data_IF_125711840809
#
_entry.id   IF_125711840809
#
_cell.length_a   1.000
_cell.length_b   1.000
_cell.length_c   1.000
_cell.angle_alpha   90.00
_cell.angle_beta   90.00
_cell.angle_gamma   90.00
#
_symmetry.space_group_name_H-M   'P 1'
#
loop_
_entity.id
_entity.type
_entity.pdbx_description
1 polymer ?
#
# COMPACT_ATOMS: atom_id res chain seq x y z
N UNK A 1 -45.58 -62.65 -30.69
CA UNK A 1 -45.08 -61.75 -29.57
C UNK A 1 -43.95 -61.49 -29.50
N UNK A 2 -42.93 -61.59 -30.04
CA UNK A 2 -41.13 -60.94 -30.35
C UNK A 2 -41.51 -59.88 -31.49
N UNK A 3 -42.17 -59.48 -32.05
CA UNK A 3 -41.76 -58.38 -32.82
C UNK A 3 -42.71 -56.69 -32.28
N UNK A 4 -43.76 -57.16 -31.35
CA UNK A 4 -44.05 -55.98 -30.47
C UNK A 4 -43.41 -55.59 -29.72
N UNK A 5 -42.42 -56.31 -29.20
CA UNK A 5 -41.75 -55.63 -28.18
C UNK A 5 -40.27 -55.20 -28.33
N UNK A 6 -39.89 -54.52 -29.54
CA UNK A 6 -39.15 -54.23 -30.41
C UNK A 6 -39.35 -52.88 -30.62
N UNK A 7 -40.63 -52.79 -31.26
CA UNK A 7 -41.51 -51.37 -31.42
C UNK A 7 -41.29 -50.52 -30.24
N UNK A 8 -41.80 -51.20 -29.39
CA UNK A 8 -42.07 -50.59 -27.38
C UNK A 8 -40.88 -50.11 -27.22
N UNK A 9 -39.54 -51.07 -27.29
CA UNK A 9 -38.44 -50.61 -26.86
C UNK A 9 -37.75 -49.18 -27.91
N UNK A 10 -38.00 -49.87 -29.07
CA UNK A 10 -37.95 -48.05 -30.33
C UNK A 10 -38.52 -46.98 -29.80
N UNK A 11 -39.60 -47.08 -29.15
CA UNK A 11 -40.43 -45.88 -28.59
C UNK A 11 -39.98 -45.23 -27.76
N UNK A 12 -39.89 -46.31 -26.37
CA UNK A 12 -39.09 -45.20 -25.15
C UNK A 12 -37.90 -45.07 -25.51
N UNK A 13 -36.82 -45.47 -26.44
CA UNK A 13 -35.73 -45.10 -26.82
C UNK A 13 -35.48 -43.70 -27.12
N UNK A 14 -36.24 -43.19 -28.07
CA UNK A 14 -36.83 -41.75 -28.79
C UNK A 14 -37.05 -40.59 -27.70
N UNK A 15 -38.31 -41.28 -26.51
CA UNK A 15 -38.45 -40.45 -25.36
C UNK A 15 -37.44 -40.11 -24.27
N UNK A 16 -36.61 -40.54 -24.93
CA UNK A 16 -35.29 -40.17 -23.57
C UNK A 16 -34.65 -38.88 -23.96
N UNK A 17 -34.85 -38.55 -25.45
CA UNK A 17 -33.69 -37.48 -25.93
C UNK A 17 -34.18 -36.25 -26.32
N UNK A 18 -35.64 -36.07 -25.77
CA UNK A 18 -35.91 -35.04 -25.07
C UNK A 18 -35.53 -34.44 -23.77
N UNK A 19 -33.69 -33.86 -23.30
CA UNK A 19 -33.43 -33.23 -22.69
C UNK A 19 -33.53 -31.80 -22.50
N UNK A 20 -34.45 -31.55 -21.17
CA UNK A 20 -34.61 -30.03 -21.59
C UNK A 20 -33.13 -29.33 -21.46
N UNK A 21 -32.69 -28.43 -22.72
CA UNK A 21 -31.85 -27.53 -22.57
C UNK A 21 -32.39 -25.82 -22.63
N UNK A 22 -33.31 -26.50 -21.63
CA UNK A 22 -33.69 -25.16 -20.94
C UNK A 22 -33.15 -24.50 -19.55
N UNK A 23 -32.70 -25.40 -19.32
CA UNK A 23 -32.26 -25.46 -17.74
C UNK A 23 -31.07 -25.27 -17.26
N UNK A 24 -30.10 -25.54 -18.59
CA UNK A 24 -28.37 -25.06 -18.21
C UNK A 24 -27.69 -24.06 -18.53
N UNK A 25 -29.11 -22.57 -18.69
CA UNK A 25 -28.26 -21.21 -18.73
C UNK A 25 -29.26 -20.73 -17.23
N UNK A 26 -29.07 -21.05 -16.50
CA UNK A 26 -29.53 -21.01 -15.09
C UNK A 26 -28.06 -19.43 -14.50
N UNK A 27 -28.42 -18.23 -14.84
CA UNK A 27 -27.64 -17.44 -14.50
C UNK A 27 -27.33 -17.58 -12.97
N UNK A 28 -26.20 -17.34 -12.12
CA UNK A 28 -26.12 -17.65 -10.89
C UNK A 28 -26.84 -16.87 -9.79
N UNK A 29 -27.70 -16.80 -9.31
CA UNK A 29 -28.03 -16.46 -8.85
C UNK A 29 -27.99 -15.34 -7.53
N UNK A 30 -26.21 -15.45 -7.00
CA UNK A 30 -25.86 -14.90 -6.15
C UNK A 30 -24.58 -14.48 -6.79
N UNK A 31 -24.48 -14.37 -8.01
CA UNK A 31 -23.31 -13.46 -9.08
C UNK A 31 -24.01 -12.92 -9.88
N UNK A 32 -23.33 -11.67 -9.77
CA UNK A 32 -24.18 -10.11 -10.80
C UNK A 32 -23.44 -11.15 -12.32
N UNK A 33 -24.36 -10.77 -13.15
CA UNK A 33 -23.74 -11.12 -14.53
C UNK A 33 -22.95 -9.93 -14.48
N UNK A 34 -21.38 -9.64 -15.52
CA UNK A 34 -19.99 -9.01 -16.07
C UNK A 34 -20.73 -8.47 -16.25
N UNK A 35 -22.14 -8.19 -17.80
CA UNK A 35 -22.19 -7.80 -18.23
C UNK A 35 -23.61 -7.22 -18.39
N UNK A 36 -23.85 -6.78 -16.81
CA UNK A 36 -25.04 -6.15 -15.57
C UNK A 36 -24.77 -5.70 -15.05
N UNK A 37 -23.25 -5.91 -14.16
CA UNK A 37 -22.45 -5.43 -13.26
C UNK A 37 -22.27 -3.99 -13.13
N UNK A 38 -22.26 -2.96 -14.20
CA UNK A 38 -22.07 -1.50 -13.93
C UNK A 38 -22.75 -1.04 -14.76
N UNK A 39 -23.93 -1.22 -15.09
CA UNK A 39 -25.12 -0.17 -15.85
C UNK A 39 -25.74 0.83 -15.41
N UNK A 40 -25.56 1.19 -13.97
CA UNK A 40 -25.64 2.61 -13.56
C UNK A 40 -24.73 3.31 -12.62
N UNK A 41 -24.91 4.51 -12.21
CA UNK A 41 -23.67 5.72 -11.57
C UNK A 41 -23.84 4.55 -9.96
N UNK A 42 -24.93 4.35 -9.39
CA UNK A 42 -25.25 3.57 -8.15
C UNK A 42 -24.02 1.96 -8.32
N UNK A 43 -24.03 1.10 -9.47
CA UNK A 43 -23.77 -0.17 -9.77
C UNK A 43 -22.54 0.52 -9.47
N UNK A 44 -21.76 1.67 -10.50
CA UNK A 44 -20.38 2.10 -10.19
C UNK A 44 -20.08 2.77 -9.14
N UNK A 45 -20.20 3.10 -8.37
CA UNK A 45 -20.23 3.49 -7.52
C UNK A 45 -19.85 2.02 -6.20
N UNK A 46 -20.75 1.36 -6.20
CA UNK A 46 -20.66 0.26 -5.40
C UNK A 46 -19.48 -0.57 -5.39
N UNK A 47 -18.96 -0.26 -6.98
CA UNK A 47 -17.87 -1.55 -7.27
C UNK A 47 -16.46 -0.34 -6.89
N UNK A 48 -16.92 0.94 -7.07
CA UNK A 48 -15.46 1.67 -6.10
C UNK A 48 -15.42 1.51 -4.72
N UNK A 49 -16.65 1.34 -4.29
CA UNK A 49 -16.39 1.17 -2.99
C UNK A 49 -15.80 -0.23 -2.30
N UNK A 50 -16.05 -1.42 -3.68
CA UNK A 50 -15.49 -2.62 -3.58
C UNK A 50 -13.98 -2.40 -3.57
N UNK A 51 -13.26 -1.50 -4.43
CA UNK A 51 -12.30 -1.27 -4.70
C UNK A 51 -11.15 -0.98 -3.66
N UNK A 52 -11.93 -0.03 -2.96
CA UNK A 52 -11.80 0.30 -1.25
C UNK A 52 -11.24 -0.72 -0.58
N UNK A 53 -12.19 -1.56 -0.32
CA UNK A 53 -12.39 -2.87 0.72
C UNK A 53 -10.69 -3.98 0.04
N UNK A 54 -11.00 -4.09 -1.18
CA UNK A 54 -9.61 -4.98 -2.03
C UNK A 54 -8.26 -4.39 -1.40
N UNK A 55 -8.37 -3.12 -1.79
CA UNK A 55 -7.26 -1.96 -1.52
C UNK A 55 -6.96 -2.36 0.46
N UNK A 56 -7.56 -2.07 1.22
CA UNK A 56 -7.77 -2.78 2.24
C UNK A 56 -7.10 -4.16 2.50
N UNK A 57 -7.27 -4.84 1.63
CA UNK A 57 -7.29 -5.94 1.96
C UNK A 57 -6.02 -6.51 3.23
N UNK A 58 -6.14 -7.22 4.14
CA UNK A 58 -5.15 -8.17 5.23
C UNK A 58 -3.25 -7.74 3.97
N UNK A 59 -3.64 -8.47 2.89
CA UNK A 59 -2.14 -8.61 2.10
C UNK A 59 -2.16 -7.07 1.25
N UNK A 60 -2.71 -6.48 1.48
CA UNK A 60 -1.85 -5.19 0.98
C UNK A 60 -2.10 -3.92 1.97
N UNK A 61 -2.99 -2.82 1.85
CA UNK A 61 -2.96 -1.68 2.78
C UNK A 61 -3.86 -2.28 4.44
N UNK A 62 -4.35 -2.99 4.12
CA UNK A 62 -4.31 -4.17 5.57
C UNK A 62 -3.19 -4.42 6.52
N UNK A 63 -2.24 -4.17 5.74
CA UNK A 63 -1.09 -4.00 6.98
C UNK A 63 0.12 -5.25 6.42
N UNK A 64 0.10 -6.43 6.03
CA UNK A 64 1.27 -7.30 5.84
C UNK A 64 2.23 -6.81 4.89
N UNK A 65 2.06 -6.12 3.77
CA UNK A 65 3.27 -5.56 3.06
C UNK A 65 4.10 -4.91 4.06
N UNK A 66 3.69 -4.14 4.60
CA UNK A 66 4.04 -2.83 5.68
C UNK A 66 4.66 -3.70 6.76
N UNK A 67 4.32 -4.59 7.76
CA UNK A 67 4.89 -5.58 8.49
C UNK A 67 5.86 -6.54 7.87
N UNK A 68 5.77 -6.70 7.05
CA UNK A 68 6.78 -7.52 6.36
C UNK A 68 7.85 -6.53 5.44
N UNK A 69 7.85 -5.28 4.85
CA UNK A 69 8.62 -4.29 4.41
C UNK A 69 9.84 -3.72 5.96
N UNK A 70 9.05 -4.04 6.83
CA UNK A 70 9.98 -3.27 8.27
C UNK A 70 10.79 -4.87 8.83
N UNK A 71 10.10 -6.08 8.73
CA UNK A 71 11.11 -7.09 8.80
C UNK A 71 11.76 -7.30 7.67
N UNK A 72 11.81 -7.25 6.81
CA UNK A 72 12.50 -7.27 5.71
C UNK A 72 14.15 -6.45 5.93
N UNK A 73 13.92 -5.04 6.39
CA UNK A 73 14.57 -3.87 6.54
C UNK A 73 15.13 -4.13 8.03
N UNK A 74 14.87 -5.43 9.01
CA UNK A 74 14.98 -5.06 10.12
C UNK A 74 16.78 -5.73 10.17
N UNK A 75 17.25 -4.90 10.68
CA UNK A 75 18.90 -5.04 11.33
C UNK A 75 19.16 -5.07 12.47
N UNK A 76 18.25 -5.86 13.54
CA UNK A 76 18.48 -5.97 14.88
C UNK A 76 17.93 -5.14 15.65
N UNK A 77 16.62 -4.02 15.68
CA UNK A 77 15.93 -3.45 15.95
C UNK A 77 14.86 -3.81 16.45
N UNK A 78 14.39 -5.45 15.44
CA UNK A 78 13.05 -6.31 15.64
C UNK A 78 13.52 -7.13 16.06
N UNK A 79 12.54 -8.28 17.06
CA UNK A 79 12.47 -9.47 17.16
C UNK A 79 11.59 -10.18 16.86
N UNK A 80 11.40 -10.86 15.67
CA UNK A 80 10.34 -12.04 15.34
C UNK A 80 10.45 -13.35 16.30
N UNK A 81 9.11 -13.37 16.58
CA UNK A 81 9.38 -14.60 17.90
C UNK A 81 7.92 -15.50 17.45
N UNK A 82 7.39 -15.11 15.64
CA UNK A 82 5.85 -15.53 15.57
C UNK A 82 6.17 -16.68 14.99
N UNK A 83 4.82 -17.72 14.32
CA UNK A 83 5.22 -19.05 13.91
C UNK A 83 4.88 -18.96 12.55
N UNK A 84 4.39 -17.67 12.16
CA UNK A 84 4.16 -17.29 10.27
C UNK A 84 5.44 -18.04 9.69
N UNK A 85 5.62 -18.67 9.04
CA UNK A 85 6.77 -19.05 8.52
C UNK A 85 7.22 -18.47 7.48
N UNK A 86 6.24 -18.01 6.40
CA UNK A 86 5.90 -17.02 5.29
C UNK A 86 7.30 -15.69 5.93
N UNK A 87 6.93 -14.85 7.45
CA UNK A 87 7.64 -14.04 7.55
C UNK A 87 8.73 -14.25 8.45
N UNK A 88 8.73 -15.26 8.95
CA UNK A 88 10.10 -15.86 9.11
C UNK A 88 11.22 -15.87 8.25
N UNK A 89 10.84 -16.17 7.08
CA UNK A 89 11.62 -16.33 5.45
C UNK A 89 12.07 -14.87 5.09
N UNK A 90 11.07 -13.82 5.24
CA UNK A 90 11.01 -12.79 5.18
C UNK A 90 12.06 -11.84 5.70
N UNK A 91 12.34 -12.33 7.27
CA UNK A 91 12.82 -11.32 8.15
C UNK A 91 14.24 -12.19 7.88
N UNK A 92 14.45 -13.28 7.63
CA UNK A 92 15.61 -14.06 7.27
C UNK A 92 16.13 -13.73 5.93
N UNK A 93 15.68 -12.75 5.41
CA UNK A 93 16.37 -12.47 3.83
C UNK A 93 16.23 -13.87 3.48
N UNK A 94 15.53 -14.67 3.31
CA UNK A 94 15.60 -15.76 2.10
C UNK A 94 14.17 -16.32 2.00
N UNK A 95 13.52 -15.72 1.22
CA UNK A 95 12.34 -15.36 0.54
C UNK A 95 12.22 -16.37 -0.42
N UNK A 96 11.26 -17.73 -0.46
CA UNK A 96 11.63 -18.54 -1.82
C UNK A 96 10.61 -17.85 -2.62
N UNK A 97 10.68 -18.26 -3.87
CA UNK A 97 9.48 -18.24 -4.90
C UNK A 97 8.11 -18.40 -4.76
N UNK A 98 7.59 -19.14 -3.78
CA UNK A 98 6.55 -19.93 -3.72
C UNK A 98 5.56 -19.22 -2.05
N UNK A 99 6.71 -18.43 -2.06
CA UNK A 99 6.37 -17.75 0.01
C UNK A 99 5.09 -17.25 -0.27
N UNK A 100 3.85 -17.72 0.73
CA UNK A 100 2.27 -17.25 -0.03
C UNK A 100 1.82 -15.83 0.29
N UNK A 101 2.26 -15.10 1.59
CA UNK A 101 2.21 -13.77 1.40
C UNK A 101 2.83 -12.67 0.50
N UNK A 102 3.78 -13.18 -0.13
CA UNK A 102 4.47 -12.46 -1.34
C UNK A 102 3.56 -12.63 -2.61
N UNK A 103 3.37 -13.97 -2.60
CA UNK A 103 2.20 -14.29 -3.90
C UNK A 103 0.83 -13.47 -3.60
N UNK A 104 0.10 -13.75 -2.38
CA UNK A 104 -1.00 -12.84 -1.85
C UNK A 104 -1.43 -11.52 -2.46
N UNK A 105 0.19 -10.65 -1.78
CA UNK A 105 0.31 -9.53 -2.16
C UNK A 105 0.16 -9.08 -3.39
N UNK A 106 0.73 -9.77 -4.45
CA UNK A 106 0.95 -9.54 -5.75
C UNK A 106 -0.66 -9.62 -6.02
N UNK A 107 -1.30 -11.06 -5.93
CA UNK A 107 -2.68 -11.39 -6.52
C UNK A 107 -3.68 -10.22 -5.90
N UNK A 108 -3.42 -9.40 -4.38
CA UNK A 108 -4.38 -8.62 -4.10
C UNK A 108 -4.24 -7.04 -4.73
N UNK A 109 -2.77 -6.69 -4.77
CA UNK A 109 -3.22 -5.71 -5.75
C UNK A 109 -3.32 -5.57 -7.23
N UNK A 110 -3.11 -6.88 -8.00
CA UNK A 110 -3.54 -6.82 -9.10
C UNK A 110 -5.29 -7.15 -9.24
N UNK A 111 -5.51 -7.71 -8.28
CA UNK A 111 -7.65 -7.66 -7.39
C UNK A 111 -7.91 -5.65 -8.06
N UNK A 112 -7.45 -4.89 -7.17
CA UNK A 112 -7.71 -3.96 -6.52
C UNK A 112 -7.82 -3.02 -8.27
N UNK A 113 -6.35 -3.39 -8.89
CA UNK A 113 -6.01 -2.43 -10.04
C UNK A 113 -7.37 -3.19 -11.10
N UNK A 114 -7.67 -3.98 -11.31
CA UNK A 114 -8.92 -5.20 -11.85
C UNK A 114 -10.03 -3.76 -11.80
N UNK A 115 -10.43 -3.89 -10.22
CA UNK A 115 -11.78 -3.56 -9.73
C UNK A 115 -11.51 -2.07 -10.26
N UNK A 116 -10.75 -0.79 -10.22
CA UNK A 116 -10.54 0.37 -10.65
C UNK A 116 -10.60 0.10 -12.04
N UNK A 117 -10.26 -0.44 -13.05
CA UNK A 117 -9.91 -0.57 -14.29
C UNK A 117 -11.37 -0.85 -14.81
N UNK A 118 -12.51 -1.61 -13.78
CA UNK A 118 -14.02 -2.06 -14.60
C UNK A 118 -14.68 -0.69 -13.90
N UNK A 119 -14.26 0.02 -12.92
CA UNK A 119 -14.67 1.33 -12.53
C UNK A 119 -14.82 2.56 -13.70
N UNK A 120 -13.32 2.48 -14.45
CA UNK A 120 -12.43 3.40 -15.09
C UNK A 120 -13.24 2.90 -16.49
N UNK A 121 -13.55 2.00 -16.85
CA UNK A 121 -14.35 1.30 -17.81
C UNK A 121 -15.95 1.87 -18.19
N UNK A 122 -16.33 2.09 -16.94
CA UNK A 122 -18.16 2.46 -16.99
C UNK A 122 -18.04 3.76 -16.39
N UNK A 123 -17.15 4.95 -17.02
CA UNK A 123 -17.55 6.13 -16.41
C UNK A 123 -18.33 6.77 -17.25
N UNK A 124 -19.00 6.11 -18.15
CA UNK A 124 -20.22 6.87 -19.01
C UNK A 124 -21.65 6.50 -18.47
N UNK A 125 -21.57 6.01 -17.84
CA UNK A 125 -22.90 5.71 -16.77
C UNK A 125 -22.94 6.47 -15.52
N UNK A 126 -21.99 7.19 -15.33
CA UNK A 126 -21.70 7.82 -13.87
C UNK A 126 -22.40 8.87 -14.41
N UNK A 127 -23.21 9.41 -12.84
CA UNK A 127 -23.86 10.88 -13.12
C UNK A 127 -23.01 11.55 -13.45
N UNK A 128 -22.90 13.04 -14.23
CA UNK A 128 -21.74 14.05 -14.53
C UNK A 128 -21.42 14.78 -13.10
N UNK A 129 -22.25 15.29 -12.58
CA UNK A 129 -21.41 15.31 -11.31
C UNK A 129 -20.63 14.78 -10.02
N UNK A 130 -20.32 13.26 -10.48
CA UNK A 130 -19.21 12.50 -10.10
C UNK A 130 -18.60 11.85 -10.69
N UNK A 131 -18.86 12.13 -11.81
CA UNK A 131 -17.41 11.88 -12.88
C UNK A 131 -16.13 11.73 -12.24
N UNK A 132 -15.77 13.18 -12.20
CA UNK A 132 -14.61 13.42 -12.08
C UNK A 132 -13.71 12.73 -10.34
N UNK A 133 -14.63 12.81 -9.75
CA UNK A 133 -14.61 12.28 -8.23
C UNK A 133 -14.13 10.56 -8.55
N UNK A 134 -15.10 10.25 -9.00
CA UNK A 134 -15.16 8.68 -9.17
C UNK A 134 -13.52 8.54 -9.86
N UNK A 135 -13.40 9.06 -11.54
CA UNK A 135 -12.11 8.73 -11.90
C UNK A 135 -11.03 9.26 -11.01
N UNK A 136 -10.60 9.91 -10.57
CA UNK A 136 -10.00 10.33 -9.57
C UNK A 136 -9.68 9.46 -8.22
N UNK A 137 -10.88 8.97 -7.72
CA UNK A 137 -10.75 8.02 -6.87
C UNK A 137 -10.02 6.92 -7.39
N UNK A 138 -10.55 5.73 -8.14
CA UNK A 138 -10.21 4.76 -9.20
C UNK A 138 -8.78 4.79 -9.96
N UNK A 139 -8.04 6.23 -10.61
CA UNK A 139 -7.00 6.39 -10.63
C UNK A 139 -5.59 6.45 -9.17
N UNK A 140 -6.23 6.97 -8.41
CA UNK A 140 -5.51 7.32 -6.98
C UNK A 140 -5.10 5.89 -5.98
N UNK A 141 -5.90 4.64 -6.51
CA UNK A 141 -6.49 3.50 -6.32
C UNK A 141 -5.16 2.45 -6.72
N UNK A 142 -5.79 2.98 -8.06
CA UNK A 142 -4.34 2.15 -9.18
C UNK A 142 -2.50 2.74 -9.05
N UNK A 143 -3.03 3.84 -8.85
CA UNK A 143 -1.39 4.58 -8.75
C UNK A 143 -0.77 4.46 -7.34
N UNK A 144 -1.32 3.72 -6.25
CA UNK A 144 -1.28 3.63 -5.12
C UNK A 144 -0.85 1.94 -4.91
N UNK A 145 -1.34 1.42 -5.41
CA UNK A 145 -1.03 0.03 -5.65
C UNK A 145 -0.35 -0.22 -6.80
N UNK A 146 -0.10 0.25 -7.90
CA UNK A 146 1.19 0.33 -8.87
C UNK A 146 2.66 0.93 -8.25
N UNK A 147 2.15 2.02 -7.34
CA UNK A 147 3.59 2.17 -6.42
C UNK A 147 4.01 1.05 -5.33
N UNK A 148 3.56 0.70 -4.61
CA UNK A 148 3.29 -0.57 -3.84
C UNK A 148 4.65 -1.39 -4.21
N UNK A 149 3.72 -1.86 -5.31
CA UNK A 149 3.94 -3.66 -6.10
C UNK A 149 5.54 -3.16 -6.89
N UNK A 150 5.63 -1.94 -7.16
CA UNK A 150 7.31 -1.68 -8.35
C UNK A 150 8.14 -1.62 -6.87
N UNK A 151 7.80 -0.85 -5.59
CA UNK A 151 8.66 -1.02 -5.07
C UNK A 151 9.35 -1.92 -3.91
N UNK A 152 8.11 -3.37 -4.13
CA UNK A 152 8.20 -4.80 -3.51
C UNK A 152 8.97 -5.23 -4.45
N UNK A 153 8.50 -5.89 -5.36
CA UNK A 153 8.53 -6.29 -6.77
C UNK A 153 9.86 -5.79 -7.47
N UNK A 154 10.46 -5.22 -7.62
CA UNK A 154 11.31 -4.63 -8.41
C UNK A 154 12.79 -3.89 -7.98
N UNK A 155 13.25 -3.84 -8.57
CA UNK A 155 14.83 -2.82 -7.82
C UNK A 155 14.40 -1.59 -8.05
N UNK A 156 15.09 -0.68 -7.48
CA UNK A 156 14.68 0.72 -6.90
C UNK A 156 14.86 1.62 -7.44
N UNK A 157 14.39 2.78 -7.95
CA UNK A 157 14.44 3.78 -8.93
C UNK A 157 16.02 4.24 -9.14
N UNK A 158 16.85 3.70 -8.36
CA UNK A 158 18.23 4.36 -7.92
C UNK A 158 19.09 3.38 -7.77
N UNK A 159 18.52 2.33 -8.48
CA UNK A 159 19.63 0.53 -8.90
C UNK A 159 19.79 0.56 -9.87
N UNK A 160 20.46 1.29 -10.61
CA UNK A 160 20.82 0.92 -12.08
C UNK A 160 20.12 2.10 -13.21
N UNK A 161 19.85 1.41 -14.24
CA UNK A 161 19.27 2.28 -15.37
C UNK A 161 17.59 1.75 -15.07
N UNK A 162 16.82 3.30 -14.46
CA UNK A 162 15.28 2.17 -14.31
C UNK A 162 14.31 2.16 -15.79
N UNK A 163 14.71 2.39 -17.05
CA UNK A 163 14.28 2.27 -17.77
C UNK A 163 15.00 0.89 -18.85
N UNK A 164 16.09 0.67 -17.95
CA UNK A 164 16.43 -1.13 -18.59
C UNK A 164 15.54 -1.64 -17.54
N UNK A 165 15.66 -1.49 -16.01
CA UNK A 165 15.52 -2.01 -14.93
C UNK A 165 13.53 -3.25 -15.68
N UNK A 166 13.34 -4.22 -15.06
CA UNK A 166 11.87 -4.72 -15.06
C UNK A 166 11.37 -4.15 -14.32
N UNK A 167 9.89 -3.75 -14.33
CA UNK A 167 9.18 -3.32 -13.40
C UNK A 167 8.40 -4.32 -12.79
N UNK A 168 7.15 -3.95 -12.80
CA UNK A 168 5.54 -5.09 -12.75
C UNK A 168 4.97 -4.60 -14.44
N UNK A 169 3.52 -5.34 -14.53
CA UNK A 169 2.88 -5.34 -15.34
C UNK A 169 2.01 -3.93 -15.44
N UNK A 170 1.81 -3.39 -16.42
CA UNK A 170 0.91 -2.04 -16.27
C UNK A 170 -0.60 -2.53 -17.04
N UNK A 171 -1.37 -3.26 -16.09
CA UNK A 171 -2.85 -3.21 -16.83
C UNK A 171 -3.45 -1.84 -16.84
N UNK A 172 -4.23 -1.54 -17.61
CA UNK A 172 -5.09 -0.19 -17.85
C UNK A 172 -6.50 -0.57 -18.30
N UNK A 173 -7.04 -1.58 -18.42
CA UNK A 173 -8.17 -2.46 -19.11
C UNK A 173 -9.07 -3.09 -17.96
N UNK A 174 -9.63 -3.57 -17.73
CA UNK A 174 -10.55 -5.03 -16.97
C UNK A 174 -10.11 -5.90 -17.59
N UNK A 175 -9.57 -6.82 -17.03
CA UNK A 175 -9.29 -8.50 -17.21
C UNK A 175 -10.83 -9.66 -16.81
N UNK A 176 -11.70 -9.72 -17.82
CA UNK A 176 -12.64 -10.25 -18.07
C UNK A 176 -12.45 -11.98 -18.04
N UNK A 177 -11.32 -12.30 -18.73
CA UNK A 177 -11.37 -13.57 -19.08
C UNK A 177 -9.32 -13.64 -19.60
N UNK A 178 -9.44 -14.91 -19.44
CA UNK A 178 -7.47 -15.10 -19.53
C UNK A 178 -7.59 -15.42 -21.51
N UNK A 179 -6.80 -14.33 -21.65
CA UNK A 179 -6.52 -14.87 -23.40
C UNK A 179 -5.16 -14.42 -23.60
N UNK A 180 -4.61 -14.60 -24.39
CA UNK A 180 -3.06 -14.03 -25.00
C UNK A 180 -2.68 -13.01 -24.93
N UNK A 181 -4.16 -11.94 -24.72
CA UNK A 181 -3.92 -10.51 -24.73
C UNK A 181 -3.27 -10.47 -22.42
N UNK A 182 -4.10 -10.86 -22.06
CA UNK A 182 -4.27 -10.83 -20.61
C UNK A 182 -2.58 -11.21 -20.23
N UNK A 183 -1.64 -11.82 -20.78
CA UNK A 183 -0.46 -12.59 -20.51
C UNK A 183 0.46 -11.37 -20.75
N UNK A 184 0.19 -9.98 -20.03
CA UNK A 184 1.07 -8.87 -19.79
C UNK A 184 2.31 -9.20 -19.51
N UNK A 185 3.54 -8.88 -20.10
CA UNK A 185 4.92 -8.06 -19.86
C UNK A 185 5.49 -7.60 -18.73
N UNK A 186 6.23 -8.00 -17.66
CA UNK A 186 6.41 -6.85 -16.81
C UNK A 186 7.11 -5.56 -17.65
N UNK A 187 6.70 -4.29 -17.49
CA UNK A 187 7.44 -2.95 -17.87
C UNK A 187 8.33 -2.93 -17.26
N UNK A 188 8.50 -1.80 -17.72
CA UNK A 188 9.78 -1.03 -17.60
C UNK A 188 9.51 -0.13 -15.89
N UNK A 189 10.81 -0.07 -14.84
CA UNK A 189 10.57 0.79 -14.07
C UNK A 189 10.29 2.14 -14.24
N UNK A 190 10.61 2.44 -15.01
CA UNK A 190 10.30 4.17 -15.65
C UNK A 190 8.89 4.44 -16.33
N UNK A 191 8.53 3.27 -16.68
CA UNK A 191 7.36 3.01 -17.54
C UNK A 191 5.97 2.98 -16.29
N UNK A 192 6.46 2.13 -15.73
CA UNK A 192 5.74 2.18 -14.26
C UNK A 192 5.27 3.24 -13.53
N UNK A 193 6.58 3.85 -13.28
CA UNK A 193 6.32 5.69 -12.42
C UNK A 193 5.58 6.09 -13.34
N UNK A 194 6.00 6.45 -14.68
CA UNK A 194 5.15 7.41 -15.75
C UNK A 194 4.08 7.06 -15.44
N UNK A 195 3.45 5.87 -15.09
CA UNK A 195 1.91 5.54 -14.88
C UNK A 195 1.81 6.19 -13.94
N UNK A 196 2.23 5.66 -12.56
CA UNK A 196 1.70 6.31 -11.49
C UNK A 196 2.09 7.69 -11.07
N UNK A 197 2.57 8.50 -12.08
CA UNK A 197 2.43 9.96 -11.76
C UNK A 197 1.40 10.61 -12.80
N UNK A 198 1.53 10.08 -13.51
CA UNK A 198 0.04 10.31 -14.56
C UNK A 198 -1.43 10.08 -13.72
N UNK A 199 -1.56 9.21 -13.45
CA UNK A 199 -2.62 8.15 -12.50
C UNK A 199 -2.70 9.28 -11.30
N UNK A 200 -1.95 9.50 -10.48
CA UNK A 200 -1.94 11.17 -9.23
C UNK A 200 -2.40 12.62 -9.91
N UNK A 201 -1.10 12.72 -11.24
CA UNK A 201 -1.76 14.13 -11.25
C UNK A 201 -3.29 14.27 -11.96
N UNK A 202 -4.03 13.52 -12.63
CA UNK A 202 -5.09 13.11 -12.69
C UNK A 202 -6.14 12.84 -11.54
N UNK A 203 -5.82 12.49 -11.14
CA UNK A 203 -6.54 12.17 -9.28
C UNK A 203 -6.12 13.62 -8.61
N UNK A 204 -4.98 14.37 -8.75
CA UNK A 204 -5.33 15.60 -8.10
C UNK A 204 -6.21 16.92 -9.09
N UNK A 205 -6.12 16.61 -10.04
CA UNK A 205 -6.84 17.40 -10.82
C UNK A 205 -8.52 17.37 -10.71
N UNK A 206 -8.83 15.95 -10.61
CA UNK A 206 -10.31 15.50 -10.01
C UNK A 206 -10.95 15.29 -9.06
N UNK A 207 -9.86 15.59 -7.77
CA UNK A 207 -10.18 14.89 -6.69
C UNK A 207 -10.80 16.32 -5.51
N UNK A 208 -11.97 16.23 -5.04
CA UNK A 208 -11.86 17.66 -4.00
C UNK A 208 -11.41 17.67 -2.94
N UNK A 209 -10.71 18.67 -2.47
CA UNK A 209 -9.75 19.01 -1.33
C UNK A 209 -9.52 17.65 -0.23
N UNK A 210 -11.07 17.69 0.37
CA UNK A 210 -11.36 16.75 1.40
C UNK A 210 -12.37 15.63 0.53
N UNK A 211 -12.28 14.25 1.23
CA UNK A 211 -13.27 13.86 0.35
C UNK A 211 -13.94 12.47 1.63
N UNK A 212 -14.18 12.73 3.00
CA UNK A 212 -14.16 11.98 4.10
C UNK A 212 -12.79 11.03 3.94
N UNK A 213 -13.31 9.68 4.04
CA UNK A 213 -12.22 8.30 4.07
C UNK A 213 -11.59 8.04 2.73
N UNK A 214 -12.33 8.60 2.05
CA UNK A 214 -11.55 8.34 0.49
C UNK A 214 -10.80 9.39 0.15
N UNK A 215 -9.92 8.99 -0.94
CA UNK A 215 -8.99 9.54 -1.63
C UNK A 215 -9.35 11.09 -1.90
N UNK A 216 -8.43 11.68 -1.48
CA UNK A 216 -8.97 13.55 -1.97
C UNK A 216 -7.57 14.27 -2.39
N UNK A 217 -7.88 15.02 -2.93
CA UNK A 217 -6.42 16.06 -3.67
C UNK A 217 -5.40 16.12 -2.69
N UNK A 218 -5.56 16.42 -1.35
CA UNK A 218 -4.52 16.06 -0.83
C UNK A 218 -3.83 14.99 -0.53
N UNK A 219 -4.76 13.43 -0.63
CA UNK A 219 -3.73 12.67 -0.34
C UNK A 219 -3.01 11.70 -1.59
N UNK A 220 -4.03 12.66 -3.01
CA UNK A 220 -3.45 12.55 -4.01
C UNK A 220 -1.70 13.03 -4.00
N UNK A 221 -1.71 14.80 -3.44
CA UNK A 221 -0.72 15.36 -3.57
C UNK A 221 0.42 14.80 -2.23
N UNK A 222 -0.06 14.45 -1.32
CA UNK A 222 0.58 13.61 -0.48
C UNK A 222 1.44 12.22 -1.00
N UNK A 223 0.28 11.39 -2.03
CA UNK A 223 1.25 10.59 -2.79
C UNK A 223 2.32 10.88 -3.88
N UNK A 224 2.01 11.68 -4.56
CA UNK A 224 2.80 12.35 -5.43
C UNK A 224 4.29 12.85 -4.63
N UNK A 225 4.06 13.45 -3.64
CA UNK A 225 5.26 13.53 -2.73
C UNK A 225 6.44 12.73 -2.39
N UNK A 226 5.51 11.67 -1.73
CA UNK A 226 6.30 10.24 -1.58
C UNK A 226 7.00 9.93 -2.64
N UNK A 227 6.06 9.74 -3.96
CA UNK A 227 6.12 8.83 -5.01
C UNK A 227 7.35 10.09 -5.55
N UNK A 228 7.73 10.96 -6.00
CA UNK A 228 9.24 12.00 -6.30
C UNK A 228 10.36 11.82 -5.29
N UNK A 229 9.88 11.58 -3.81
CA UNK A 229 11.00 11.55 -2.67
C UNK A 229 11.65 10.30 -3.39
N UNK A 230 10.68 8.91 -3.58
CA UNK A 230 11.38 7.55 -3.77
C UNK A 230 12.27 7.60 -5.19
N UNK A 231 11.44 8.27 -5.93
CA UNK A 231 12.13 8.75 -7.34
C UNK A 231 13.63 9.30 -7.32
N UNK A 232 13.91 10.39 -6.02
CA UNK A 232 14.92 11.51 -5.65
C UNK A 232 14.79 12.80 -6.73
N UNK A 233 13.46 12.84 -7.40
CA UNK A 233 13.11 14.05 -7.51
C UNK A 233 12.72 14.78 -6.61
N UNK A 234 13.95 15.89 -6.26
CA UNK A 234 13.64 16.07 -4.58
C UNK A 234 12.96 17.74 -4.87
N UNK A 235 13.01 18.47 -6.28
CA UNK A 235 12.11 19.44 -6.30
C UNK A 235 10.42 19.49 -6.29
N UNK A 236 10.17 18.33 -7.15
CA UNK A 236 8.75 18.03 -7.12
C UNK A 236 8.34 17.73 -6.46
N UNK A 237 9.05 16.50 -5.11
CA UNK A 237 8.69 16.11 -3.87
C UNK A 237 8.68 17.37 -2.88
N UNK A 238 9.46 18.57 -3.37
CA UNK A 238 9.08 19.88 -1.68
C UNK A 238 8.23 20.23 -2.48
N UNK A 239 7.83 20.58 -3.56
CA UNK A 239 6.36 21.16 -4.04
C UNK A 239 5.20 20.47 -3.73
N UNK A 240 5.09 18.90 -4.38
CA UNK A 240 3.76 17.95 -3.80
C UNK A 240 3.96 18.17 -2.12
N UNK A 241 4.58 18.07 -1.44
CA UNK A 241 4.52 17.90 -0.16
C UNK A 241 4.39 19.28 0.40
N UNK A 242 4.67 20.34 -0.43
CA UNK A 242 4.29 21.91 0.43
C UNK A 242 2.73 22.14 -0.13
N UNK A 243 2.28 21.52 -1.39
CA UNK A 243 0.71 21.07 -1.79
C UNK A 243 -0.08 20.83 -0.49
N UNK A 244 0.22 19.49 -0.57
CA UNK A 244 -0.51 19.03 0.48
C UNK A 244 -0.61 19.07 2.09
N UNK A 245 0.47 19.76 2.15
CA UNK A 245 0.62 20.47 3.84
C UNK A 245 -0.37 21.87 4.12
N UNK A 246 -0.42 22.93 2.71
CA UNK A 246 -0.76 23.52 2.64
C UNK A 246 -2.07 23.75 2.59
N UNK A 247 -2.45 22.86 1.40
CA UNK A 247 -3.92 22.48 1.66
C UNK A 247 -4.64 21.16 2.19
N UNK A 248 -3.95 20.66 3.02
CA UNK A 248 -4.16 20.22 4.35
C UNK A 248 -4.71 21.01 5.29
N UNK A 249 -3.85 21.99 6.09
CA UNK A 249 -4.00 22.59 6.68
C UNK A 249 -5.16 23.33 7.32
N UNK A 250 -5.38 23.91 5.71
CA UNK A 250 -6.62 24.76 5.00
C UNK A 250 -7.91 24.55 5.70
N UNK A 251 -7.73 23.10 5.22
CA UNK A 251 -9.08 22.01 5.23
C UNK A 251 -8.94 21.34 6.53
N UNK A 252 -8.53 21.51 7.81
CA UNK A 252 -8.82 20.63 9.09
C UNK A 252 -7.55 19.53 9.42
N UNK A 253 -6.87 19.77 8.78
CA UNK A 253 -5.40 18.68 8.89
C UNK A 253 -4.55 19.56 10.06
N UNK A 254 -4.17 18.67 11.26
CA UNK A 254 -3.10 19.21 11.70
C UNK A 254 -2.36 18.17 12.48
N UNK A 255 -0.51 18.41 13.08
CA UNK A 255 -0.37 17.50 13.64
C UNK A 255 -0.86 17.86 14.89
N UNK A 256 -1.18 16.22 15.81
CA UNK A 256 -1.49 15.99 17.37
C UNK A 256 -0.62 16.69 18.66
N UNK A 257 -0.64 17.48 18.81
CA UNK A 257 0.10 18.30 19.97
C UNK A 257 0.60 16.95 20.58
N UNK A 258 -0.24 16.38 21.32
CA UNK A 258 0.69 15.13 21.75
C UNK A 258 1.13 13.74 21.02
N UNK A 259 2.17 13.42 20.64
CA UNK A 259 2.44 12.10 19.65
C UNK A 259 1.48 11.04 19.99
N UNK A 260 1.46 10.22 21.17
CA UNK A 260 0.57 9.23 21.45
C UNK A 260 -0.97 9.90 20.58
N UNK A 261 -1.48 11.12 20.68
CA UNK A 261 -2.91 11.43 20.16
C UNK A 261 -3.14 10.93 18.42
N UNK A 262 -2.19 10.71 18.16
CA UNK A 262 -2.20 10.39 16.63
C UNK A 262 -2.29 8.90 16.60
N UNK A 263 -2.38 7.72 17.42
CA UNK A 263 -2.12 6.50 17.43
C UNK A 263 -3.78 6.31 18.53
N UNK A 264 -4.99 6.73 18.31
CA UNK A 264 -5.72 6.71 19.43
C UNK A 264 -5.98 5.26 19.76
N UNK A 265 -5.97 5.06 21.15
CA UNK A 265 -6.10 3.27 21.52
C UNK A 265 -7.62 2.89 21.29
N UNK A 266 -8.63 3.70 21.58
CA UNK A 266 -9.82 3.19 21.87
C UNK A 266 -10.85 3.89 20.92
N UNK A 267 -10.53 4.29 19.44
CA UNK A 267 -11.49 4.76 18.80
C UNK A 267 -10.94 4.94 17.32
N UNK A 268 -12.14 4.05 16.50
CA UNK A 268 -11.76 3.85 14.97
C UNK A 268 -12.40 4.91 14.54
N UNK A 269 -11.48 5.97 14.41
CA UNK A 269 -11.54 7.29 13.87
C UNK A 269 -10.18 7.81 13.38
N UNK A 270 -10.47 8.39 11.94
CA UNK A 270 -9.14 9.23 11.10
C UNK A 270 -8.98 10.30 12.51
N UNK A 271 -7.90 10.74 12.81
CA UNK A 271 -6.86 11.68 13.14
C UNK A 271 -7.10 12.43 12.45
N UNK A 272 -7.16 13.99 13.04
CA UNK A 272 -6.25 15.03 12.18
C UNK A 272 -4.85 15.39 11.57
N UNK A 273 -4.35 14.24 11.76
CA UNK A 273 -2.88 13.83 11.49
C UNK A 273 -3.08 13.18 10.05
N UNK A 274 -4.30 12.39 9.75
CA UNK A 274 -4.52 11.15 8.64
C UNK A 274 -4.75 11.68 7.58
N UNK A 275 -3.93 11.73 6.79
CA UNK A 275 -4.17 12.46 5.55
C UNK A 275 -4.85 11.36 4.36
N UNK A 276 -4.42 9.78 4.60
CA UNK A 276 -4.96 9.25 4.12
C UNK A 276 -5.01 7.44 5.10
N UNK A 277 -6.04 6.84 5.32
CA UNK A 277 -5.88 5.61 6.32
C UNK A 277 -6.97 4.69 5.61
N UNK A 278 -6.70 3.47 6.23
CA UNK A 278 -7.80 2.67 6.33
C UNK A 278 -8.44 2.32 6.94
N UNK A 279 -10.16 1.93 7.07
CA UNK A 279 -11.22 2.58 7.87
C UNK A 279 -10.93 0.65 8.34
N UNK A 280 -10.84 0.74 9.81
CA UNK A 280 -10.74 -0.43 10.39
C UNK A 280 -12.23 -0.40 11.51
N UNK A 281 -13.23 -1.83 11.54
CA UNK A 281 -14.25 -1.57 12.39
C UNK A 281 -14.37 -2.96 12.64
N UNK A 282 -15.12 -3.12 13.53
CA UNK A 282 -15.52 -4.65 13.98
C UNK A 282 -16.41 -5.63 12.83
N UNK A 283 -16.70 -5.26 11.64
CA UNK A 283 -17.44 -6.25 10.81
C UNK A 283 -16.33 -6.06 9.39
N UNK A 284 -15.76 -4.35 9.29
CA UNK A 284 -14.77 -4.55 8.25
C UNK A 284 -13.44 -3.87 8.33
N UNK A 285 -12.34 -4.48 7.16
CA UNK A 285 -11.31 -3.96 7.49
C UNK A 285 -10.10 -4.55 7.76
N UNK A 286 -9.26 -4.43 7.98
CA UNK A 286 -8.06 -5.41 8.72
C UNK A 286 -6.68 -4.65 9.29
N UNK A 287 -6.19 -4.72 10.56
CA UNK A 287 -4.89 -4.24 11.39
C UNK A 287 -3.96 -4.99 11.57
N UNK A 288 -3.32 -5.41 10.42
CA UNK A 288 -2.10 -6.20 10.97
C UNK A 288 -1.28 -5.83 11.58
N UNK A 289 -1.14 -4.93 12.03
CA UNK A 289 -0.10 -3.89 12.59
C UNK A 289 -0.54 -4.08 14.16
N UNK A 290 -1.84 -4.21 14.79
CA UNK A 290 -2.39 -4.35 15.75
C UNK A 290 -1.88 -6.13 16.13
N UNK A 291 -2.26 -6.68 14.88
CA UNK A 291 -1.92 -8.31 15.29
C UNK A 291 -0.48 -8.43 15.58
N UNK A 292 0.35 -8.08 14.90
CA UNK A 292 1.78 -8.42 14.75
C UNK A 292 2.62 -7.56 16.01
N UNK A 293 2.71 -5.98 16.07
CA UNK A 293 3.29 -5.33 17.01
C UNK A 293 2.56 -5.59 18.18
N UNK A 294 1.32 -5.81 18.48
CA UNK A 294 0.82 -5.12 19.87
C UNK A 294 0.38 -7.03 20.62
N UNK A 295 0.90 -6.72 22.13
CA UNK A 295 1.27 -7.47 23.19
C UNK A 295 -0.57 -8.16 23.34
N UNK A 296 -1.54 -7.13 23.37
CA UNK A 296 -2.82 -7.37 23.10
C UNK A 296 -3.25 -8.38 22.04
N UNK A 297 -2.61 -8.82 21.12
CA UNK A 297 -2.77 -10.21 20.25
C UNK A 297 -2.01 -10.68 19.58
N UNK A 298 -1.37 -10.86 18.71
CA UNK A 298 -0.20 -12.58 18.44
C UNK A 298 1.27 -11.36 19.05
N UNK A 299 1.12 -10.30 19.33
CA UNK A 299 2.80 -9.71 19.47
C UNK A 299 3.88 -10.70 19.19
N UNK A 300 3.86 -10.97 17.66
CA UNK A 300 5.01 -11.63 17.40
C UNK A 300 6.42 -11.01 17.30
N UNK A 301 6.33 -9.69 17.02
CA UNK A 301 7.21 -8.42 16.92
C UNK A 301 7.38 -7.69 17.78
N UNK A 302 8.40 -8.15 18.70
CA UNK A 302 9.18 -7.25 19.96
C UNK A 302 10.01 -6.34 19.52
N UNK A 303 10.36 -5.07 20.28
CA UNK A 303 11.32 -3.95 19.83
C UNK A 303 12.23 -4.32 20.56
N UNK A 304 13.90 -4.38 20.27
CA UNK A 304 14.71 -4.79 20.77
C UNK A 304 14.98 -3.30 21.30
N UNK A 305 15.86 -3.22 22.37
CA UNK A 305 16.33 -2.46 23.48
C UNK A 305 17.04 -1.10 21.92
N UNK A 306 18.07 -1.95 21.35
CA UNK A 306 19.11 -1.11 20.16
C UNK A 306 18.11 -0.20 19.61
N UNK A 307 16.50 -0.34 19.17
CA UNK A 307 15.83 0.70 18.75
C UNK A 307 15.48 1.72 19.34
N UNK A 308 14.93 1.24 21.01
CA UNK A 308 14.97 2.25 21.90
C UNK A 308 16.01 3.35 22.38
N UNK A 309 17.88 2.61 22.19
CA UNK A 309 18.71 3.43 22.52
C UNK A 309 19.35 4.50 21.36
N UNK A 310 17.75 4.65 20.37
CA UNK A 310 18.35 5.64 19.09
C UNK A 310 17.30 7.00 19.57
N UNK A 311 16.30 7.15 20.60
CA UNK A 311 15.79 8.08 20.90
C UNK A 311 16.49 8.97 22.11
N UNK A 312 16.22 10.16 22.12
CA UNK A 312 17.45 11.08 22.67
C UNK A 312 16.55 11.33 23.81
N UNK A 313 16.87 11.80 25.30
CA UNK A 313 16.49 11.29 26.41
C UNK A 313 15.22 12.56 26.62
N UNK A 314 14.10 12.58 27.11
CA UNK A 314 12.85 13.38 27.23
C UNK A 314 12.49 13.32 26.10
N UNK A 315 12.42 12.46 25.16
CA UNK A 315 11.64 12.30 23.42
C UNK A 315 10.40 11.36 23.63
N UNK A 316 9.13 12.35 23.55
CA UNK A 316 7.84 11.91 24.34
C UNK A 316 7.36 10.59 23.64
N UNK A 317 7.73 10.09 22.41
CA UNK A 317 7.63 8.98 21.80
C UNK A 317 7.53 7.85 22.16
N UNK A 318 8.81 7.71 23.31
CA UNK A 318 9.10 6.63 24.24
C UNK A 318 8.02 6.27 24.94
N UNK A 319 7.17 7.48 25.59
CA UNK A 319 6.04 6.86 26.13
C UNK A 319 4.69 5.84 25.55
N UNK A 320 4.79 5.61 23.73
CA UNK A 320 4.19 4.70 23.27
C UNK A 320 4.97 3.15 23.47
N UNK A 321 5.59 3.07 24.07
CA UNK A 321 6.78 1.91 24.25
C UNK A 321 6.87 1.68 25.42
N UNK A 322 6.12 -0.09 25.86
CA UNK A 322 5.42 -0.75 26.89
C UNK A 322 5.97 -1.77 26.90
N UNK A 323 6.25 -2.14 28.12
CA UNK A 323 6.85 -3.78 28.44
C UNK A 323 5.29 -4.48 28.81
N UNK A 324 6.00 -5.79 27.94
CA UNK A 324 4.65 -7.04 28.67
C UNK A 324 5.28 -8.64 28.50
N UNK A 325 5.04 -9.29 29.31
CA UNK A 325 5.93 -10.53 29.33
C UNK A 325 7.18 -10.66 29.28
N UNK A 326 8.26 -9.48 29.60
CA UNK A 326 9.65 -8.91 29.41
C UNK A 326 9.93 -8.99 28.79
N UNK A 327 9.06 -8.68 27.31
CA UNK A 327 9.52 -8.01 25.94
C UNK A 327 9.22 -6.63 25.83
N UNK A 328 9.46 -5.90 25.02
CA UNK A 328 8.97 -4.14 24.38
C UNK A 328 7.92 -4.46 23.86
N UNK A 329 7.01 -3.32 23.46
CA UNK A 329 6.01 -3.42 22.23
C UNK A 329 5.41 -2.51 21.75
N UNK A 330 5.06 -1.24 20.83
CA UNK A 330 4.73 -0.22 20.69
C UNK A 330 3.28 0.17 20.81
N UNK A 331 2.62 0.79 21.56
CA UNK A 331 1.32 1.55 21.57
C UNK A 331 0.55 1.81 20.46
N UNK A 332 1.72 1.86 19.26
CA UNK A 332 1.34 2.78 17.59
C UNK A 332 0.21 2.06 17.16
N UNK A 333 -0.20 1.02 17.72
CA UNK A 333 -1.18 -0.01 17.16
C UNK A 333 -1.99 -0.83 18.07
N UNK A 334 -2.08 -0.54 19.27
CA UNK A 334 -2.54 -1.40 19.92
C UNK A 334 -4.51 -1.41 20.17
N UNK A 335 -4.85 -0.74 19.39
CA UNK A 335 -6.47 -0.91 19.42
C UNK A 335 -6.74 -1.82 17.69
N UNK A 336 -7.33 -2.81 18.19
CA UNK A 336 -8.06 -3.75 17.62
C UNK A 336 -8.63 -2.93 15.80
N UNK A 337 -9.51 -2.09 16.23
CA UNK A 337 -10.14 -1.40 15.28
C UNK A 337 -9.45 -0.34 15.10
N UNK A 338 -8.48 -0.25 15.41
CA UNK A 338 -7.48 1.34 14.68
C UNK A 338 -7.64 1.08 13.43
N UNK A 339 -7.95 2.15 12.96
CA UNK A 339 -7.73 2.56 11.01
C UNK A 339 -6.13 2.11 11.03
N UNK A 340 -5.70 1.68 9.87
CA UNK A 340 -4.32 1.34 9.09
C UNK A 340 -4.00 3.20 8.53
N UNK A 341 -3.34 3.80 9.33
CA UNK A 341 -2.62 5.08 8.88
C UNK A 341 -1.69 4.49 7.49
N UNK A 342 -2.00 5.44 6.75
CA UNK A 342 -1.27 5.12 5.35
C UNK A 342 -0.34 6.04 4.68
N UNK A 343 -0.88 7.35 4.98
CA UNK A 343 -0.29 9.01 4.76
C UNK A 343 -0.60 9.77 5.98
N UNK A 344 0.63 10.36 7.02
CA UNK A 344 0.26 10.96 7.98
C UNK A 344 0.85 12.36 7.65
N UNK A 345 0.22 13.30 7.99
CA UNK A 345 0.84 14.72 7.88
C UNK A 345 2.32 14.85 8.51
N UNK A 346 2.60 14.21 9.37
CA UNK A 346 4.30 14.60 9.80
C UNK A 346 4.78 13.66 8.76
N UNK A 347 4.35 12.84 8.31
CA UNK A 347 5.52 12.47 7.14
C UNK A 347 5.61 13.17 5.84
N UNK A 348 5.03 14.26 5.71
CA UNK A 348 4.99 15.30 4.71
C UNK A 348 6.04 16.44 5.14
N UNK A 349 5.95 16.84 6.45
CA UNK A 349 7.04 17.74 6.62
C UNK A 349 8.27 16.88 6.51
N UNK A 350 8.35 15.84 6.82
CA UNK A 350 10.01 15.11 6.68
C UNK A 350 9.97 15.14 5.42
N UNK A 351 9.47 14.22 4.37
CA UNK A 351 9.49 14.77 3.08
C UNK A 351 9.94 16.25 2.79
N UNK A 352 9.52 17.21 2.90
CA UNK A 352 9.51 18.56 2.96
C UNK A 352 10.92 18.92 2.68
N UNK A 353 11.27 18.82 4.35
CA UNK A 353 12.55 18.66 4.88
C UNK A 353 13.66 17.76 4.06
N UNK A 354 13.44 16.95 4.12
CA UNK A 354 14.51 15.71 3.02
C UNK A 354 14.82 16.60 1.93
N UNK A 355 13.61 16.20 0.89
CA UNK A 355 13.80 16.83 -0.56
C UNK A 355 14.00 18.33 -0.62
N UNK A 356 13.90 19.41 0.37
CA UNK A 356 14.26 21.16 0.43
C UNK A 356 16.01 21.22 0.66
N UNK A 357 16.61 19.73 1.89
CA UNK A 357 17.45 19.83 2.00
C UNK A 357 18.71 19.22 1.14
N UNK A 358 18.15 18.47 -0.08
CA UNK A 358 19.21 17.65 -1.01
C UNK A 358 19.17 18.40 -1.77
N UNK A 359 17.87 19.36 -2.70
CA UNK A 359 17.92 20.31 -3.49
C UNK A 359 18.56 21.67 -3.72
N UNK A 360 18.87 22.23 -1.79
CA UNK A 360 19.78 23.14 -1.56
C UNK A 360 18.06 24.17 -1.69
N UNK A 361 16.80 23.78 -1.35
CA UNK A 361 15.72 24.51 -1.48
C UNK A 361 15.02 25.15 -0.04
N UNK A 362 14.33 26.03 -0.01
CA UNK A 362 13.20 26.30 0.86
C UNK A 362 11.84 26.23 0.79
N UNK A 363 11.56 25.56 -0.34
CA UNK A 363 9.97 25.05 -0.56
C UNK A 363 9.10 24.89 0.20
N UNK A 364 8.38 25.86 0.56
CA UNK A 364 7.48 26.41 1.30
C UNK A 364 7.73 26.34 2.87
N UNK A 365 8.66 26.26 3.40
CA UNK A 365 9.60 26.32 4.06
C UNK A 365 10.96 25.56 3.97
N UNK A 366 11.92 26.49 5.45
CA UNK A 366 13.52 25.58 5.39
C UNK A 366 13.32 24.32 6.01
N UNK A 367 14.10 23.13 5.57
CA UNK A 367 14.72 21.97 6.10
C UNK A 367 14.74 22.11 7.73
N UNK A 368 15.35 22.86 8.28
CA UNK A 368 15.45 23.15 9.51
C UNK A 368 14.18 23.18 10.17
N UNK A 369 13.03 24.24 9.90
CA UNK A 369 11.96 24.60 10.47
C UNK A 369 10.98 22.77 10.75
N UNK A 370 10.96 22.10 9.07
CA UNK A 370 9.91 21.54 8.99
C UNK A 370 10.72 20.41 10.03
N UNK A 371 12.09 20.10 10.29
CA UNK A 371 12.32 18.97 11.39
C UNK A 371 12.28 19.76 12.97
N UNK A 372 12.40 20.94 13.00
CA UNK A 372 11.85 21.39 14.44
C UNK A 372 10.44 21.19 14.87
N UNK A 373 9.59 21.91 13.96
CA UNK A 373 7.79 21.55 13.79
C UNK A 373 7.91 19.83 14.55
N UNK A 374 8.54 19.06 14.04
CA UNK A 374 9.19 17.43 14.35
C UNK A 374 9.54 17.23 15.80
N UNK A 375 10.30 17.64 16.25
CA UNK A 375 11.19 17.53 17.14
C UNK A 375 10.54 18.37 18.06
N UNK A 376 9.58 19.44 18.06
CA UNK A 376 9.32 20.58 19.12
C UNK A 376 7.48 19.48 19.67
N UNK A 377 7.32 18.75 19.00
CA UNK A 377 6.34 17.93 19.40
C UNK A 377 6.10 16.46 19.59
N UNK A 378 7.67 16.18 19.57
CA UNK A 378 8.56 15.34 20.25
C UNK A 378 8.89 15.08 21.37
N UNK A 379 8.94 16.45 21.91
CA UNK A 379 9.29 17.29 23.79
C UNK A 379 10.96 17.30 23.04
N UNK A 380 11.39 17.05 22.27
CA UNK A 380 12.73 17.88 22.15
C UNK A 380 13.25 19.11 21.63
N UNK A 381 14.82 19.61 21.72
CA UNK A 381 14.93 20.59 21.73
C UNK A 381 15.01 20.95 20.27
N UNK A 382 15.19 22.04 19.15
CA UNK A 382 15.33 22.52 18.19
C UNK A 382 16.82 21.70 17.89
N UNK A 383 17.00 21.22 16.65
CA UNK A 383 18.00 21.39 16.31
C UNK A 383 18.55 22.96 15.19
N UNK A 384 19.96 23.39 15.78
CA UNK A 384 20.30 24.69 15.03
C UNK A 384 20.61 23.96 13.61
N UNK A 385 20.95 25.42 12.63
CA UNK A 385 21.74 24.82 11.74
C UNK A 385 22.64 24.31 11.43
N UNK A 386 23.90 24.36 12.57
CA UNK A 386 24.80 23.44 12.48
C UNK A 386 24.89 21.67 12.59
N UNK A 387 23.85 21.40 13.29
CA UNK A 387 23.61 20.28 13.79
C UNK A 387 22.52 19.71 12.23
N UNK A 388 21.94 20.68 11.95
CA UNK A 388 21.13 20.17 10.79
C UNK A 388 21.85 19.71 9.40
N UNK A 389 21.83 18.25 9.34
CA UNK A 389 22.55 17.14 8.81
C UNK A 389 21.51 16.49 7.50
N UNK A 390 22.02 15.68 6.88
CA UNK A 390 20.95 15.08 6.11
C UNK A 390 20.75 13.44 7.24
N UNK A 391 22.04 13.30 7.86
CA UNK A 391 21.09 12.00 8.63
C UNK A 391 20.95 12.21 9.74
N UNK A 392 20.68 13.58 10.55
CA UNK A 392 20.01 13.77 11.14
C UNK A 392 18.19 14.21 11.11
N UNK A 393 18.34 14.36 9.53
CA UNK A 393 16.59 14.53 9.08
C UNK A 393 16.01 12.93 9.01
N UNK A 394 17.01 12.34 8.40
CA UNK A 394 16.96 10.76 8.16
C UNK A 394 16.81 10.16 9.48
N UNK A 395 17.38 10.76 10.77
CA UNK A 395 17.04 9.67 11.85
C UNK A 395 15.92 10.17 12.49
N UNK A 396 15.45 11.49 11.92
CA UNK A 396 14.39 11.93 12.61
C UNK A 396 12.94 11.27 12.14
N UNK A 397 13.04 11.11 10.70
CA UNK A 397 12.01 10.66 9.71
C UNK A 397 12.01 8.55 10.31
N UNK A 398 13.38 8.51 10.78
CA UNK A 398 13.31 7.20 11.15
C UNK A 398 12.52 6.63 12.56
N UNK A 399 12.69 7.62 13.29
CA UNK A 399 11.90 7.74 14.49
C UNK A 399 10.40 7.72 14.50
N UNK A 400 10.19 9.19 13.82
CA UNK A 400 8.95 9.34 13.85
C UNK A 400 7.73 8.17 12.99
N UNK A 401 8.79 7.88 12.28
CA UNK A 401 8.02 6.91 11.33
C UNK A 401 7.98 5.39 11.66
N UNK A 402 8.44 4.57 12.84
CA UNK A 402 8.80 3.56 13.12
C UNK A 402 7.77 3.01 12.99
N UNK A 403 8.01 1.81 12.33
CA UNK A 403 7.40 0.82 12.40
C UNK A 403 5.92 0.51 11.51
N UNK A 404 5.81 2.07 10.58
CA UNK A 404 5.01 2.29 9.89
C UNK A 404 5.00 1.96 8.10
N UNK A 405 6.10 0.85 7.76
CA UNK A 405 6.44 0.24 7.19
C UNK A 405 7.64 1.05 5.55
N UNK A 406 7.99 2.36 6.57
CA UNK A 406 8.94 2.96 5.61
C UNK A 406 10.18 2.73 5.64
N UNK A 407 10.91 1.88 6.36
CA UNK A 407 12.16 1.69 6.57
C UNK A 407 13.34 0.93 5.55
N UNK A 408 12.52 0.02 4.79
CA UNK A 408 13.10 -0.63 3.97
C UNK A 408 13.13 0.11 2.38
N UNK A 409 12.60 1.36 2.13
CA UNK A 409 11.99 1.96 1.33
C UNK A 409 13.27 3.27 0.98
N UNK A 410 13.36 3.64 2.94
CA UNK A 410 13.86 4.42 2.93
C UNK A 410 15.58 4.20 3.20
N UNK A 411 15.72 3.05 3.49
CA UNK A 411 16.97 2.53 3.24
C UNK A 411 17.45 1.88 1.74
N UNK A 412 17.05 1.77 1.03
CA UNK A 412 17.25 1.57 -0.12
C UNK A 412 17.58 3.41 -1.16
N UNK A 413 16.32 4.03 -0.69
CA UNK A 413 16.65 5.30 -1.22
C UNK A 413 17.74 6.09 -0.78
N UNK A 414 18.45 5.95 -0.21
CA UNK A 414 19.57 6.17 0.73
C UNK A 414 20.69 5.90 0.77
N UNK A 415 20.90 4.54 0.32
CA UNK A 415 21.71 3.53 -0.61
C UNK A 415 22.58 2.76 0.76
N UNK A 416 21.34 3.04 2.12
CA UNK A 416 21.87 2.18 3.46
C UNK A 416 21.62 0.55 3.35
N UNK A 417 22.78 0.22 4.42
CA UNK A 417 22.93 -1.76 4.36
C UNK A 417 21.45 -1.69 5.02
N UNK A 418 20.94 -2.92 5.35
CA UNK A 418 19.79 -3.85 6.09
C UNK A 418 20.51 -4.97 6.56
N UNK A 419 21.72 -4.67 7.88
CA UNK A 419 22.22 -5.87 8.06
C UNK A 419 24.13 -5.49 7.53
N UNK A 420 24.35 -6.99 6.76
CA UNK A 420 25.31 -6.93 6.14
C UNK A 420 24.88 -7.09 4.79
N UNK A 421 23.94 -7.11 4.55
CA UNK A 421 23.19 -6.66 2.90
C UNK A 421 23.28 -5.35 2.51
N UNK A 422 24.30 -5.12 0.88
CA UNK A 422 23.85 -3.41 0.80
C UNK A 422 22.71 -3.62 0.04
N UNK A 423 21.74 -2.23 -0.02
CA UNK A 423 20.99 -1.74 -0.17
C UNK A 423 20.13 -2.44 -2.08
N UNK A 424 21.04 -2.58 -2.61
CA UNK A 424 20.42 -3.02 -3.88
C UNK A 424 20.73 -5.13 -3.51
N UNK A 425 20.78 -5.36 -2.62
CA UNK A 425 20.78 -6.87 -2.69
C UNK A 425 19.64 -7.33 -3.26
N UNK A 426 19.52 -8.35 -3.97
CA UNK A 426 18.63 -8.91 -4.54
C UNK A 426 17.67 -9.76 -3.31
N UNK A 427 17.82 -9.85 -2.48
CA UNK A 427 17.68 -10.49 -1.03
C UNK A 427 16.30 -9.56 -0.22
N UNK A 428 16.52 -8.16 -1.14
CA UNK A 428 15.72 -7.02 -0.74
C UNK A 428 14.40 -6.79 -1.89
N UNK A 429 14.47 -7.54 -2.55
CA UNK A 429 13.43 -7.57 -3.65
C UNK A 429 13.14 -8.68 -3.18
N UNK A 430 10.88 -8.42 -3.38
CA UNK A 430 10.54 -10.00 -3.68
C UNK A 430 10.44 -10.60 -4.50
N UNK A 431 10.39 -11.71 -4.87
CA UNK A 431 10.32 -12.72 -5.86
C UNK A 431 9.33 -12.98 -6.72
N UNK A 432 9.08 -12.57 -8.32
CA UNK A 432 7.79 -12.96 -9.04
C UNK A 432 7.16 -14.21 -8.50
N UNK A 433 5.81 -14.12 -7.91
CA UNK A 433 5.32 -15.57 -7.24
C UNK A 433 5.51 -16.18 -8.33
N UNK A 434 6.07 -17.65 -8.10
CA UNK A 434 6.12 -18.76 -8.94
C UNK A 434 4.82 -19.14 -10.03
N UNK A 435 3.64 -19.23 -8.99
CA UNK A 435 2.44 -19.39 -9.33
C UNK A 435 2.05 -18.31 -10.96
N UNK A 436 2.67 -17.18 -10.89
CA UNK A 436 2.38 -15.93 -11.85
C UNK A 436 3.03 -16.20 -12.94
N UNK A 437 4.19 -16.56 -12.80
CA UNK A 437 5.36 -17.22 -13.53
C UNK A 437 4.93 -18.17 -14.43
N UNK A 438 4.51 -19.26 -13.77
CA UNK A 438 3.87 -20.41 -14.30
C UNK A 438 2.25 -20.20 -15.30
N UNK A 439 1.46 -19.03 -14.85
CA UNK A 439 0.24 -18.53 -15.59
C UNK A 439 0.55 -17.67 -16.54
N UNK A 440 1.37 -17.02 -16.74
CA UNK A 440 1.96 -16.04 -17.54
C UNK A 440 3.41 -16.00 -18.10
N UNK A 441 3.93 -16.92 -19.28
CA UNK A 441 5.12 -17.24 -19.67
C UNK A 441 5.56 -15.54 -20.29
N UNK A 442 5.25 -14.61 -20.21
CA UNK A 442 5.97 -13.46 -20.55
C UNK A 442 6.13 -13.30 -19.33
N UNK A 443 6.46 -13.10 -18.25
CA UNK A 443 6.91 -12.54 -17.08
C UNK A 443 8.52 -13.28 -16.92
N UNK A 444 9.49 -12.36 -16.21
CA UNK A 444 10.45 -12.90 -16.05
C UNK A 444 10.91 -12.59 -14.74
N UNK A 445 11.61 -13.56 -14.24
CA UNK A 445 11.96 -13.66 -12.42
C UNK A 445 12.75 -12.69 -12.28
N UNK A 446 12.82 -11.96 -10.84
CA UNK A 446 14.12 -10.81 -10.43
C UNK A 446 15.13 -11.90 -10.29
N UNK A 447 16.42 -11.43 -10.51
CA UNK A 447 17.65 -11.87 -10.39
C UNK A 447 17.86 -12.46 -8.74
N UNK A 448 18.55 -13.83 -8.64
CA UNK A 448 18.22 -14.14 -7.48
C UNK A 448 17.22 -15.22 -7.10
N UNK A 449 16.28 -15.27 -7.47
CA UNK A 449 15.30 -16.17 -7.44
C UNK A 449 15.38 -17.13 -8.61
#
# INVERSE_FOLDING_TARGET
MKLNFYKLLFTVGILVTISCNKNLDTKPTQSIDQNSALNTSSDVLVALTGAYADLGSAYFYGGYPFVASELLANSGELNWSGTYQQFTQINNKAIPVDNSFVANTWLSGYTAINDVNNVLSALSVVDAAKVNKVEGEAKFIRAATLFDLVRLYAKSWNDGDPAANDGVPIILKPTSSITAESQVKRAKVADVYAQILKDLTDAEAKLPITNGFYASKVSAEALLARVYLQKGDYPNAASAANNAISNGLANGFSLKAVYSDAFPYNVSANTTEDIFAMQVTSSSGNNSFQTFFSANSRGDIQIDPSHIDLYETGDSRLNLFYSSGGSVFTGKFDYLYGNVHIIRLAELYLIRAEANFKAGTTTGDSPLNDINVIRTRASLTPLTSLELTLASILKERKLELAFEGAALHDIKRNQGNVALLPWNSPKLIYPIPQREIRANPNLTQNAGY
#
